data_IF_483710586168
#
_entry.id   IF_483710586168
#
_cell.length_a   1.000
_cell.length_b   1.000
_cell.length_c   1.000
_cell.angle_alpha   90.00
_cell.angle_beta   90.00
_cell.angle_gamma   90.00
#
_symmetry.space_group_name_H-M   'P 1'
#
loop_
_entity.id
_entity.type
_entity.pdbx_description
1 polymer ?
#
# COMPACT_ATOMS: atom_id res chain seq x y z
N UNK A 1 -7.77 -17.92 -7.80
CA UNK A 1 -7.86 -17.53 -7.39
C UNK A 1 -8.15 -17.70 -7.49
N UNK A 2 -8.31 -17.37 -7.73
CA UNK A 2 -8.19 -17.08 -7.98
C UNK A 2 -8.28 -16.44 -7.26
N UNK A 3 -8.44 -16.15 -6.74
CA UNK A 3 -9.04 -15.85 -6.03
C UNK A 3 -8.75 -14.89 -5.67
N UNK A 4 -8.96 -14.65 -5.27
CA UNK A 4 -8.94 -14.07 -4.74
C UNK A 4 -9.70 -12.92 -4.99
N UNK A 5 -9.60 -12.60 -6.36
CA UNK A 5 -10.44 -12.11 -5.93
C UNK A 5 -10.49 -11.29 -6.29
N UNK A 6 -11.17 -11.57 -6.24
CA UNK A 6 -11.77 -10.73 -6.08
C UNK A 6 -12.64 -10.42 -6.32
N UNK A 7 -13.09 -10.68 -5.55
CA UNK A 7 -13.63 -10.02 -5.39
C UNK A 7 -14.54 -9.35 -5.47
N UNK A 8 -14.69 -9.13 -6.28
CA UNK A 8 -15.19 -7.74 -6.72
C UNK A 8 -15.95 -7.87 -6.92
N UNK A 9 -16.26 -7.17 -7.02
CA UNK A 9 -17.82 -7.57 -6.69
C UNK A 9 -18.74 -6.11 -6.21
N UNK A 10 -19.76 -6.26 -6.79
CA UNK A 10 -20.57 -5.14 -6.16
C UNK A 10 -20.25 -4.84 -4.94
N UNK A 11 -20.25 -5.52 -3.74
CA UNK A 11 -19.58 -5.07 -2.33
C UNK A 11 -18.45 -4.69 -2.35
N UNK A 12 -17.84 -4.68 -3.54
CA UNK A 12 -16.18 -4.21 -3.27
C UNK A 12 -16.73 -2.45 -3.38
N UNK A 13 -17.54 -1.87 -3.82
CA UNK A 13 -17.64 -0.15 -3.53
C UNK A 13 -17.89 0.16 -2.27
N UNK A 14 -18.71 -0.64 -1.71
CA UNK A 14 -19.02 -0.30 -0.12
C UNK A 14 -17.79 -0.74 0.82
N UNK A 15 -17.16 -1.87 0.36
CA UNK A 15 -15.59 -2.54 0.77
C UNK A 15 -14.67 -0.93 0.63
N UNK A 16 -14.40 -0.22 -0.39
CA UNK A 16 -13.58 0.24 -0.98
C UNK A 16 -13.63 1.78 0.03
N UNK A 17 -15.27 2.07 0.48
CA UNK A 17 -15.52 3.02 0.87
C UNK A 17 -15.32 3.02 2.34
N UNK A 18 -15.11 2.15 3.04
CA UNK A 18 -14.76 1.32 4.29
C UNK A 18 -13.66 1.45 4.19
N UNK A 19 -12.63 0.62 3.45
CA UNK A 19 -11.15 0.65 3.56
C UNK A 19 -10.75 1.84 3.56
N UNK A 20 -11.20 2.84 2.43
CA UNK A 20 -11.01 4.35 2.70
C UNK A 20 -10.65 4.94 4.09
N UNK A 21 -11.89 4.80 4.43
CA UNK A 21 -12.40 5.55 5.65
C UNK A 21 -11.15 4.70 6.92
N UNK A 22 -11.10 3.22 6.80
CA UNK A 22 -10.02 3.24 8.26
C UNK A 22 -8.92 3.23 7.90
N UNK A 23 -8.06 3.84 6.46
CA UNK A 23 -7.15 3.94 6.11
C UNK A 23 -6.60 5.06 6.11
N UNK A 24 -7.27 6.21 6.49
CA UNK A 24 -6.99 7.63 6.88
C UNK A 24 -6.49 7.28 8.84
N UNK A 25 -6.87 6.35 9.39
CA UNK A 25 -6.21 6.17 11.09
C UNK A 25 -5.05 5.77 10.72
N UNK A 26 -3.67 6.58 10.59
CA UNK A 26 -2.41 5.92 10.64
C UNK A 26 -2.16 4.48 11.01
N UNK A 27 -2.08 4.58 11.81
CA UNK A 27 -1.83 3.44 12.58
C UNK A 27 -2.72 2.00 12.28
N UNK A 28 -4.18 2.32 11.32
CA UNK A 28 -4.49 1.30 11.31
C UNK A 28 -3.85 1.59 9.61
N UNK A 29 -3.62 2.26 8.54
CA UNK A 29 -3.11 1.92 7.31
C UNK A 29 -1.13 1.56 7.62
N UNK A 30 -0.86 1.76 8.85
CA UNK A 30 0.49 1.23 9.34
C UNK A 30 0.11 -0.38 9.46
N UNK A 31 -0.65 -0.53 10.20
CA UNK A 31 -0.87 -2.02 9.93
C UNK A 31 -1.17 -2.76 8.72
N UNK A 32 -1.68 -2.39 8.32
CA UNK A 32 -2.45 -2.86 6.78
C UNK A 32 -1.13 -3.47 6.12
N UNK A 33 -0.76 -2.39 5.92
CA UNK A 33 1.20 -2.22 5.04
C UNK A 33 1.64 -2.96 5.85
N UNK A 34 1.75 -3.38 6.74
CA UNK A 34 2.91 -4.14 7.45
C UNK A 34 2.56 -5.95 7.07
N UNK A 35 0.81 -6.13 6.99
CA UNK A 35 0.27 -7.28 7.11
C UNK A 35 0.74 -7.68 5.53
N UNK A 36 0.64 -7.01 4.49
CA UNK A 36 0.77 -6.50 3.04
C UNK A 36 2.12 -7.08 3.31
N UNK A 37 3.24 -6.71 3.51
CA UNK A 37 4.73 -6.81 4.17
C UNK A 37 4.85 -8.62 4.19
N UNK A 38 3.91 -9.37 4.71
CA UNK A 38 4.50 -10.22 5.29
C UNK A 38 3.73 -10.87 4.44
N UNK A 39 2.93 -11.16 3.62
CA UNK A 39 3.05 -11.81 2.24
C UNK A 39 4.00 -12.15 0.90
N UNK A 40 4.96 -11.24 1.11
CA UNK A 40 6.59 -11.35 0.67
C UNK A 40 5.85 -11.54 -0.90
N UNK A 41 4.49 -10.25 -1.32
CA UNK A 41 4.23 -10.23 -2.54
C UNK A 41 4.50 -8.76 -3.19
N UNK A 42 5.10 -8.77 -4.61
CA UNK A 42 5.47 -7.29 -4.64
C UNK A 42 4.11 -6.44 -5.30
N UNK A 43 3.35 -7.66 -5.94
CA UNK A 43 1.66 -6.53 -6.74
C UNK A 43 1.18 -6.22 -5.27
N UNK A 44 1.01 -7.06 -4.61
CA UNK A 44 0.10 -6.77 -3.89
C UNK A 44 0.58 -5.92 -2.73
N UNK A 45 1.90 -5.52 -2.19
CA UNK A 45 2.12 -4.36 -2.18
C UNK A 45 2.22 -3.56 -2.73
N UNK A 46 2.11 -3.16 -4.05
CA UNK A 46 1.61 -2.14 -4.51
C UNK A 46 0.14 -1.96 -4.77
N UNK A 47 -0.79 -2.66 -4.92
CA UNK A 47 -2.14 -2.70 -4.33
C UNK A 47 -2.16 -1.73 -3.45
N UNK A 48 -1.62 -2.32 -1.98
CA UNK A 48 -1.93 -2.08 -0.93
C UNK A 48 -1.42 -0.41 -0.68
N UNK A 49 -0.11 -0.11 -1.18
CA UNK A 49 0.42 0.93 -1.29
C UNK A 49 -0.72 2.09 -1.89
N UNK A 50 -1.28 2.00 -2.84
CA UNK A 50 -2.26 2.46 -3.77
C UNK A 50 -3.88 2.74 -2.77
N UNK A 51 -3.90 1.85 -2.35
CA UNK A 51 -5.13 1.89 -1.24
C UNK A 51 -4.73 3.27 -0.62
N UNK A 52 -3.57 2.95 0.25
CA UNK A 52 -3.49 3.87 1.34
C UNK A 52 -3.30 5.23 0.52
N UNK A 53 -2.46 5.27 -0.18
CA UNK A 53 -2.06 6.56 -0.73
C UNK A 53 -3.60 7.23 -1.69
N UNK A 54 -4.26 6.35 -1.52
CA UNK A 54 -5.81 7.39 -2.29
C UNK A 54 -6.34 7.83 -0.62
N UNK A 55 -6.47 6.71 0.11
CA UNK A 55 -7.11 7.38 1.35
C UNK A 55 -6.63 8.55 1.95
N UNK A 56 -5.23 8.43 1.71
CA UNK A 56 -4.35 9.71 2.39
C UNK A 56 -4.74 11.30 1.48
N UNK A 57 -4.75 10.63 -0.19
CA UNK A 57 -4.94 12.11 -0.74
C UNK A 57 -4.01 11.99 -2.23
N UNK A 58 -4.50 11.56 -3.28
CA UNK A 58 -3.58 11.30 -3.98
C UNK A 58 -3.06 12.59 -4.51
N UNK A 59 -3.64 14.23 -4.39
CA UNK A 59 -3.11 15.47 -4.37
C UNK A 59 -1.92 15.66 -3.50
N UNK A 60 -1.93 15.34 -2.72
CA UNK A 60 -1.36 15.73 -1.44
C UNK A 60 -0.07 15.01 -1.36
N UNK A 61 0.15 13.70 -2.44
CA UNK A 61 1.08 12.98 -2.14
C UNK A 61 1.83 13.49 -3.68
N UNK A 62 1.40 13.60 -4.49
CA UNK A 62 1.99 14.18 -5.46
C UNK A 62 2.11 15.70 -5.45
N UNK A 63 2.32 16.21 -4.71
CA UNK A 63 2.43 17.75 -4.24
C UNK A 63 3.45 17.25 -3.35
N UNK A 64 4.05 15.96 -3.00
CA UNK A 64 5.32 16.24 -1.70
C UNK A 64 6.36 15.18 -2.77
N UNK A 65 5.98 14.52 -3.65
CA UNK A 65 6.53 13.99 -4.13
C UNK A 65 7.42 14.31 -5.44
N UNK A 66 6.53 15.27 -6.38
CA UNK A 66 6.81 16.00 -7.26
C UNK A 66 6.15 15.35 -8.71
N UNK A 67 5.62 14.23 -8.30
CA UNK A 67 4.93 13.15 -9.44
C UNK A 67 3.74 13.76 -9.35
N UNK A 68 2.50 13.43 -10.64
CA UNK A 68 1.49 13.77 -10.83
C UNK A 68 0.43 12.88 -10.79
N UNK A 69 -1.12 12.82 -9.98
CA UNK A 69 -1.45 11.98 -9.85
C UNK A 69 -1.26 10.13 -10.98
N UNK A 70 -1.56 10.79 -12.18
CA UNK A 70 -1.30 9.68 -13.27
C UNK A 70 0.17 8.63 -13.49
N UNK A 71 1.35 9.74 -12.83
CA UNK A 71 2.22 8.81 -12.52
C UNK A 71 2.60 8.19 -11.43
N UNK A 72 1.50 8.84 -10.29
CA UNK A 72 1.82 7.84 -8.93
C UNK A 72 0.67 6.66 -9.51
N UNK A 73 -0.37 6.63 -10.15
CA UNK A 73 -1.25 5.57 -10.69
C UNK A 73 -0.81 4.47 -11.44
N UNK A 74 -0.10 5.09 -11.98
CA UNK A 74 1.25 4.09 -12.74
C UNK A 74 2.10 3.15 -12.07
N UNK A 75 2.65 3.67 -11.45
CA UNK A 75 3.42 3.84 -10.85
C UNK A 75 3.33 2.31 -9.47
N UNK A 76 2.19 2.86 -9.09
CA UNK A 76 1.67 1.69 -7.81
C UNK A 76 0.50 0.84 -8.79
N UNK A 77 0.87 0.31 -9.88
CA UNK A 77 -0.42 -0.43 -10.95
C UNK A 77 0.57 -1.66 -10.74
N UNK A 78 -0.01 -2.95 -10.48
CA UNK A 78 0.64 -4.19 -10.59
C UNK A 78 1.44 -4.28 -11.49
N UNK A 79 2.13 -5.46 -11.81
CA UNK A 79 3.05 -5.58 -12.59
C UNK A 79 4.25 -4.44 -12.99
N UNK A 80 4.18 -3.11 -12.20
CA UNK A 80 4.98 -2.13 -12.29
C UNK A 80 6.42 -2.50 -11.29
N UNK A 81 7.69 -1.78 -11.60
CA UNK A 81 8.31 -2.16 -10.47
C UNK A 81 9.13 -0.32 -10.11
N UNK A 82 8.39 -0.03 -9.34
CA UNK A 82 8.98 1.85 -9.21
C UNK A 82 10.55 1.45 -8.10
N UNK A 83 11.17 2.09 -8.53
CA UNK A 83 12.31 2.25 -8.12
C UNK A 83 11.98 2.32 -6.58
N UNK A 84 12.97 1.53 -5.66
CA UNK A 84 12.93 1.91 -4.35
C UNK A 84 12.55 3.27 -4.01
N UNK A 85 13.36 4.43 -4.29
CA UNK A 85 13.08 5.78 -4.46
C UNK A 85 12.05 6.62 -4.11
N UNK A 86 11.28 5.94 -5.12
CA UNK A 86 9.85 6.38 -5.22
C UNK A 86 9.20 5.58 -4.11
N UNK A 87 8.89 4.65 -3.86
CA UNK A 87 8.33 4.14 -2.86
C UNK A 87 8.92 4.67 -1.32
N UNK A 88 9.88 4.90 -1.72
CA UNK A 88 10.13 5.79 0.12
C UNK A 88 9.67 6.80 0.10
N UNK A 89 9.89 7.91 -1.34
CA UNK A 89 8.87 9.06 -1.26
C UNK A 89 7.52 9.31 -1.19
N UNK A 90 6.70 7.89 -1.59
CA UNK A 90 5.66 8.07 -1.42
C UNK A 90 5.32 7.56 0.04
N UNK A 91 6.27 6.77 0.96
CA UNK A 91 5.92 6.33 2.23
C UNK A 91 6.33 7.76 2.84
N UNK A 92 7.04 8.18 2.40
CA UNK A 92 7.35 9.71 3.15
C UNK A 92 6.29 11.08 3.60
N UNK A 93 6.10 10.78 2.17
CA UNK A 93 5.05 11.84 1.98
C UNK A 93 3.76 11.69 2.48
N UNK A 94 3.36 10.23 3.22
CA UNK A 94 2.48 9.47 4.29
C UNK A 94 3.05 9.59 5.58
N UNK A 95 4.06 10.26 5.91
CA UNK A 95 4.74 10.07 7.41
C UNK A 95 5.32 8.58 7.70
N UNK A 96 5.19 8.10 6.47
CA UNK A 96 5.88 6.69 7.39
C UNK A 96 7.30 6.75 6.55
N UNK A 97 7.88 5.52 7.25
CA UNK A 97 9.47 5.13 6.61
C UNK A 97 9.58 3.62 6.74
N UNK A 98 10.69 3.25 5.94
CA UNK A 98 10.83 1.49 6.21
C UNK A 98 11.61 1.67 7.50
N UNK A 99 11.29 0.49 8.01
CA UNK A 99 12.11 -0.13 9.29
C UNK A 99 12.14 -1.62 8.95
N UNK A 100 13.43 -2.48 9.32
CA UNK A 100 13.21 -3.68 9.31
C UNK A 100 13.22 -4.30 10.50
N UNK A 101 13.00 -5.95 10.18
CA UNK A 101 12.67 -6.39 11.64
C UNK A 101 13.11 -7.93 10.94
N UNK A 102 13.26 -8.69 12.25
CA UNK A 102 13.80 -10.31 11.75
C UNK A 102 12.57 -10.91 11.65
N UNK A 103 12.65 -11.45 10.77
CA UNK A 103 11.25 -12.40 10.45
C UNK A 103 11.33 -13.77 11.17
N UNK A 104 12.05 -14.09 11.70
CA UNK A 104 12.81 -15.14 12.76
C UNK A 104 11.98 -14.61 14.18
N UNK A 105 11.59 -13.22 14.24
CA UNK A 105 10.96 -13.02 15.46
C UNK A 105 10.01 -12.98 15.14
N UNK A 106 9.27 -13.00 14.42
CA UNK A 106 8.02 -13.23 13.79
C UNK A 106 7.04 -13.70 14.22
N UNK A 107 8.24 -15.06 14.86
CA UNK A 107 7.84 -16.35 15.36
C UNK A 107 8.34 -17.23 14.53
N UNK A 108 8.33 -16.98 13.54
CA UNK A 108 8.31 -18.19 12.58
C UNK A 108 9.47 -18.68 12.49
N UNK A 109 9.60 -19.75 12.68
CA UNK A 109 9.99 -20.29 12.22
C UNK A 109 10.69 -20.11 11.61
N UNK A 110 11.60 -19.65 11.55
CA UNK A 110 11.95 -19.56 10.41
C UNK A 110 11.93 -20.87 9.59
N UNK A 111 12.36 -21.39 9.97
CA UNK A 111 12.70 -21.95 8.67
C UNK A 111 12.59 -22.18 9.05
#
# INVERSE_FOLDING_TARGET
MKGRQKKVYPASRAYEEGLDERLKNPEYAIGYLNAILQENDPDLLLLGLRDVARAYGFTHIAQSTGLNRESLYKALSKGRNPRIGTIMDILSAMGCRIKLESARRAGRKAA
#
